data_IF_620415306390
#
_entry.id   IF_620415306390
#
_cell.length_a   1.000
_cell.length_b   1.000
_cell.length_c   1.000
_cell.angle_alpha   90.00
_cell.angle_beta   90.00
_cell.angle_gamma   90.00
#
_symmetry.space_group_name_H-M   'P 1'
#
loop_
_entity.id
_entity.type
_entity.pdbx_description
1 polymer ?
#
# COMPACT_ATOMS: atom_id res chain seq x y z
N UNK A 1 6.33 37.65 45.73
CA UNK A 1 6.57 36.81 44.65
C UNK A 1 8.25 35.76 44.80
N UNK A 2 8.19 35.15 45.66
CA UNK A 2 9.44 35.27 45.92
C UNK A 2 10.23 34.20 44.79
N UNK A 3 11.44 34.06 44.34
CA UNK A 3 12.09 33.26 43.27
C UNK A 3 11.67 32.02 43.84
N UNK A 4 11.72 31.63 44.84
CA UNK A 4 11.34 30.10 45.25
C UNK A 4 9.72 29.64 44.45
N UNK A 5 8.75 30.43 44.70
CA UNK A 5 7.69 29.91 44.24
C UNK A 5 8.02 29.78 42.50
N UNK A 6 8.62 30.54 41.81
CA UNK A 6 9.10 30.61 40.50
C UNK A 6 10.22 29.36 39.97
N UNK A 7 10.83 28.81 40.93
CA UNK A 7 11.64 27.71 40.99
C UNK A 7 10.61 26.71 41.22
N UNK A 8 9.99 26.65 41.83
CA UNK A 8 8.96 25.80 42.17
C UNK A 8 8.08 25.02 41.35
N UNK A 9 7.25 26.12 40.75
CA UNK A 9 6.27 26.26 39.35
C UNK A 9 7.18 25.55 38.04
N UNK A 10 8.31 26.00 38.05
CA UNK A 10 9.45 25.95 36.60
C UNK A 10 9.46 24.24 36.64
N UNK A 11 9.83 23.41 38.46
CA UNK A 11 10.23 22.38 38.46
C UNK A 11 9.13 21.48 38.59
N UNK A 12 8.08 22.31 38.58
CA UNK A 12 6.46 21.14 38.15
C UNK A 12 6.15 21.21 36.65
N UNK A 13 6.37 22.11 36.40
CA UNK A 13 6.38 22.26 35.00
C UNK A 13 7.83 21.19 33.83
N UNK A 14 8.64 20.98 34.95
CA UNK A 14 9.71 19.85 34.02
C UNK A 14 9.15 18.41 34.89
N UNK A 15 9.05 18.15 35.61
CA UNK A 15 8.25 17.01 35.99
C UNK A 15 7.01 16.18 35.61
N UNK A 16 5.92 17.69 34.80
CA UNK A 16 4.94 16.95 34.02
C UNK A 16 5.57 16.63 32.69
N UNK A 17 6.33 17.49 32.39
CA UNK A 17 7.36 16.63 31.36
C UNK A 17 8.06 15.02 30.98
N UNK A 18 7.79 14.46 32.48
CA UNK A 18 8.90 13.41 32.41
C UNK A 18 7.12 12.17 32.38
N UNK A 19 7.30 11.54 31.38
CA UNK A 19 6.21 10.40 31.25
C UNK A 19 5.43 10.40 29.86
N UNK A 20 4.95 11.24 29.53
CA UNK A 20 4.31 11.44 28.22
C UNK A 20 5.52 10.51 27.38
N UNK A 21 5.15 9.35 26.27
CA UNK A 21 5.24 8.43 25.64
C UNK A 21 5.35 9.79 24.26
N UNK A 22 6.77 9.80 23.46
CA UNK A 22 6.49 10.03 22.13
C UNK A 22 5.59 8.96 21.12
N UNK A 23 5.04 10.66 20.63
CA UNK A 23 4.33 9.76 19.11
C UNK A 23 5.37 8.67 18.41
N UNK A 24 6.21 8.89 18.18
CA UNK A 24 7.05 7.49 17.70
C UNK A 24 7.04 6.20 18.69
N UNK A 25 7.55 6.22 19.80
CA UNK A 25 7.24 5.51 20.86
C UNK A 25 5.99 5.06 21.41
N UNK A 26 5.04 5.48 20.94
CA UNK A 26 3.42 5.21 20.71
C UNK A 26 3.08 4.41 20.05
N UNK A 27 3.44 4.88 18.43
CA UNK A 27 3.53 3.95 17.20
C UNK A 27 3.91 2.73 17.34
N UNK A 28 5.35 2.47 17.74
CA UNK A 28 6.54 1.25 18.13
C UNK A 28 5.70 0.34 18.91
N UNK A 29 5.35 0.78 20.24
CA UNK A 29 4.40 0.10 21.26
C UNK A 29 3.69 -0.58 20.82
N UNK A 30 2.32 0.26 19.82
CA UNK A 30 1.53 -0.25 18.99
C UNK A 30 1.32 -1.44 18.18
N UNK A 31 2.78 -1.11 17.37
CA UNK A 31 2.86 -1.99 16.47
C UNK A 31 3.58 -3.34 16.94
N UNK A 32 4.48 -3.75 17.79
CA UNK A 32 4.57 -4.86 18.58
C UNK A 32 3.80 -5.83 19.25
N UNK A 33 2.39 -5.05 19.73
CA UNK A 33 1.28 -4.88 19.86
C UNK A 33 0.41 -5.38 18.86
N UNK A 34 0.81 -5.66 17.74
CA UNK A 34 -0.54 -6.20 16.52
C UNK A 34 -0.40 -7.72 16.51
N UNK A 35 0.57 -8.26 17.13
CA UNK A 35 0.50 -9.58 17.14
C UNK A 35 -0.20 -10.71 18.40
N UNK A 36 -1.21 -9.76 18.74
CA UNK A 36 -2.18 -10.09 20.07
C UNK A 36 -3.61 -9.45 19.67
N UNK A 37 -4.30 -9.64 18.98
CA UNK A 37 -5.45 -8.78 18.44
C UNK A 37 -5.68 -7.11 18.36
N UNK A 38 -4.32 -6.15 18.55
CA UNK A 38 -4.01 -4.62 18.86
C UNK A 38 -3.93 -4.13 17.49
N UNK A 39 -4.80 -4.73 16.18
CA UNK A 39 -4.62 -3.88 15.07
C UNK A 39 -4.74 -2.70 14.85
N UNK A 40 -6.28 -2.56 15.33
CA UNK A 40 -7.46 -1.26 15.37
C UNK A 40 -6.65 -0.38 16.47
N UNK A 41 -5.76 -0.58 17.40
CA UNK A 41 -4.88 0.46 17.83
C UNK A 41 -3.54 1.15 17.70
N UNK A 42 -2.74 -0.08 16.70
CA UNK A 42 -1.94 0.14 15.79
C UNK A 42 -2.61 1.39 14.74
N UNK A 43 -3.54 0.81 14.12
CA UNK A 43 -3.98 1.49 13.00
C UNK A 43 -4.39 3.01 13.06
N UNK A 44 -5.04 3.23 14.41
CA UNK A 44 -5.38 4.59 15.32
C UNK A 44 -4.09 5.40 15.53
N UNK A 45 -3.12 4.72 15.97
CA UNK A 45 -1.42 5.56 16.15
C UNK A 45 -1.25 5.65 15.01
N UNK A 46 -0.93 5.11 13.76
CA UNK A 46 -0.60 5.39 12.55
C UNK A 46 -1.50 6.49 12.28
N UNK A 47 -2.42 6.35 12.10
CA UNK A 47 -3.66 7.45 11.27
C UNK A 47 -3.27 8.44 11.71
N UNK A 48 -3.14 9.10 13.41
CA UNK A 48 -2.62 9.85 13.91
C UNK A 48 -1.22 10.46 13.57
N UNK A 49 0.08 9.80 13.57
CA UNK A 49 1.47 10.22 13.13
C UNK A 49 1.17 10.45 11.96
N UNK A 50 0.49 10.35 10.68
CA UNK A 50 0.29 10.37 9.35
C UNK A 50 -0.03 12.09 8.99
N UNK A 51 -1.08 12.21 9.96
CA UNK A 51 -1.63 13.90 9.63
C UNK A 51 -1.14 14.67 10.90
N UNK A 52 -0.41 13.96 11.75
CA UNK A 52 0.58 14.91 12.79
C UNK A 52 1.68 15.88 12.89
N UNK A 53 2.27 14.41 12.17
CA UNK A 53 3.97 14.13 12.20
C UNK A 53 4.36 14.10 10.92
N UNK A 54 5.93 14.18 10.56
CA UNK A 54 6.40 13.58 9.14
C UNK A 54 7.20 12.38 10.02
N UNK A 55 6.76 11.72 9.46
CA UNK A 55 7.36 9.96 9.59
C UNK A 55 8.66 9.61 8.91
N UNK A 56 8.64 10.36 8.33
CA UNK A 56 10.49 10.33 7.45
C UNK A 56 11.49 10.28 8.93
N UNK A 57 11.54 11.56 9.95
CA UNK A 57 11.61 11.45 11.25
C UNK A 57 11.71 10.92 12.18
N UNK A 58 11.15 10.12 11.91
CA UNK A 58 10.83 8.55 12.86
C UNK A 58 11.95 8.10 12.67
N UNK A 59 13.05 7.75 13.23
CA UNK A 59 14.52 6.70 12.78
C UNK A 59 14.44 6.00 13.75
N UNK A 60 13.78 5.78 15.05
CA UNK A 60 13.62 4.23 15.69
C UNK A 60 12.09 3.33 15.40
N UNK A 61 11.50 4.53 14.81
CA UNK A 61 10.34 3.45 13.94
C UNK A 61 10.89 2.44 12.73
N UNK A 62 11.44 3.35 12.01
CA UNK A 62 11.95 3.01 10.55
C UNK A 62 13.35 1.82 10.83
N UNK A 63 14.41 1.94 12.03
CA UNK A 63 14.97 0.98 12.48
C UNK A 63 13.57 -0.18 13.19
N UNK A 64 13.19 -0.50 14.27
CA UNK A 64 12.06 -1.57 13.99
C UNK A 64 11.34 -1.93 13.34
N UNK A 65 11.07 -1.46 12.10
CA UNK A 65 10.54 -2.16 10.78
C UNK A 65 11.88 -2.85 10.04
N UNK A 66 13.08 -2.23 9.95
CA UNK A 66 13.77 -3.51 9.74
C UNK A 66 13.95 -4.42 10.36
N UNK A 67 13.92 -4.51 11.42
CA UNK A 67 13.77 -5.52 12.84
C UNK A 67 13.14 -6.73 11.95
N UNK A 68 11.55 -6.25 11.91
CA UNK A 68 10.80 -6.95 11.79
C UNK A 68 10.30 -7.67 10.24
N UNK A 69 11.17 -7.33 9.29
CA UNK A 69 11.51 -7.42 7.36
C UNK A 69 9.88 -6.71 7.45
N UNK A 70 9.68 -5.36 7.92
CA UNK A 70 8.28 -4.24 7.72
C UNK A 70 9.20 -3.48 6.72
N UNK A 71 8.29 -2.89 5.88
CA UNK A 71 8.81 -1.22 5.27
C UNK A 71 7.75 -0.40 4.78
N UNK A 72 7.61 0.61 4.62
CA UNK A 72 6.96 1.57 4.48
C UNK A 72 7.77 2.81 3.47
N UNK A 73 6.62 2.90 2.61
CA UNK A 73 7.23 3.75 1.18
C UNK A 73 6.25 5.25 1.33
N UNK A 74 6.36 6.12 1.09
CA UNK A 74 6.04 7.24 0.78
C UNK A 74 6.18 7.94 -0.83
N UNK A 75 5.09 8.09 -1.27
CA UNK A 75 4.61 8.15 -3.08
C UNK A 75 4.28 9.52 -2.94
N UNK A 76 4.33 10.58 -4.07
CA UNK A 76 3.79 11.79 -3.81
C UNK A 76 3.51 11.48 -5.43
N UNK A 77 1.82 12.51 -5.54
CA UNK A 77 1.90 12.40 -7.06
C UNK A 77 2.18 13.99 -7.62
N UNK A 78 2.22 13.64 -9.10
CA UNK A 78 2.85 14.56 -9.98
C UNK A 78 3.14 16.02 -9.54
N UNK A 79 1.70 16.43 -8.94
CA UNK A 79 1.85 17.84 -8.32
C UNK A 79 2.15 18.27 -7.04
N UNK A 80 2.39 16.62 -6.58
CA UNK A 80 2.02 16.93 -4.76
C UNK A 80 0.99 17.26 -4.04
N UNK A 81 -0.36 17.14 -4.61
CA UNK A 81 -1.46 17.36 -4.02
C UNK A 81 -2.15 16.06 -3.00
N UNK A 82 -1.50 14.59 -3.71
CA UNK A 82 -1.34 13.59 -2.80
C UNK A 82 -0.06 12.82 -2.37
N UNK A 83 -0.14 12.43 -1.02
CA UNK A 83 0.82 11.73 -0.86
C UNK A 83 0.19 10.39 -0.68
N UNK A 84 0.65 9.09 -0.93
CA UNK A 84 0.43 7.61 -0.58
C UNK A 84 1.39 7.12 -0.26
N UNK A 85 0.89 6.71 1.58
CA UNK A 85 1.78 6.03 2.59
C UNK A 85 1.21 4.44 2.43
N UNK A 86 2.00 3.52 2.09
CA UNK A 86 1.97 2.26 2.14
C UNK A 86 3.23 1.63 2.83
N UNK A 87 2.69 0.92 4.42
CA UNK A 87 3.44 0.03 5.42
C UNK A 87 3.22 -1.36 4.90
N UNK A 88 4.26 -2.25 4.77
CA UNK A 88 3.89 -3.60 4.72
C UNK A 88 4.61 -3.98 5.76
N UNK A 89 3.85 -5.17 6.72
CA UNK A 89 4.65 -6.00 7.55
C UNK A 89 3.95 -7.43 7.44
N UNK A 90 4.28 -8.12 6.87
CA UNK A 90 4.39 -9.67 6.23
C UNK A 90 3.37 -9.27 5.06
N UNK A 91 2.07 -10.15 5.00
CA UNK A 91 1.49 -10.20 4.20
C UNK A 91 0.53 -8.95 4.10
N UNK A 92 0.40 -8.38 5.71
CA UNK A 92 -0.71 -7.22 6.11
C UNK A 92 -0.40 -5.52 5.47
N UNK A 93 -0.71 -4.81 5.11
CA UNK A 93 -0.67 -3.80 4.48
C UNK A 93 -1.37 -2.73 5.14
N UNK A 94 -1.11 -1.76 5.44
CA UNK A 94 -1.69 -0.24 5.95
C UNK A 94 -1.45 0.54 4.68
N UNK A 95 -2.29 0.85 4.04
CA UNK A 95 -2.03 1.59 2.61
C UNK A 95 -2.96 3.46 2.88
N UNK A 96 -2.93 4.61 2.75
CA UNK A 96 -3.27 5.21 3.32
C UNK A 96 -2.77 6.64 1.68
N UNK A 97 -4.03 7.49 1.50
CA UNK A 97 -3.96 8.50 0.73
C UNK A 97 -3.95 9.89 1.03
N UNK A 98 -3.47 11.22 1.52
CA UNK A 98 -3.58 11.90 2.27
C UNK A 98 -3.12 13.20 1.18
N UNK A 99 -3.99 14.27 1.46
CA UNK A 99 -4.13 15.66 1.15
C UNK A 99 -4.16 16.73 2.16
N UNK A 100 -2.90 17.07 1.91
CA UNK A 100 -2.53 17.79 3.22
C UNK A 100 -2.48 17.71 4.30
N UNK A 101 -2.26 16.37 4.58
CA UNK A 101 -2.21 16.04 6.21
C UNK A 101 -3.38 15.59 6.23
N UNK A 102 -4.40 15.39 5.61
CA UNK A 102 -5.33 14.71 6.06
C UNK A 102 -5.71 13.45 5.34
N UNK A 103 -5.74 12.61 5.89
CA UNK A 103 -6.68 11.11 5.41
C UNK A 103 -7.81 11.06 4.39
N UNK A 104 -7.61 10.86 3.32
CA UNK A 104 -8.97 11.17 2.50
C UNK A 104 -9.05 9.78 1.78
N UNK A 105 -8.64 8.46 2.06
CA UNK A 105 -8.92 7.15 1.42
C UNK A 105 -7.68 6.35 2.24
N UNK A 106 -8.19 4.99 2.02
CA UNK A 106 -7.42 4.02 3.30
C UNK A 106 -7.98 2.46 2.71
N UNK A 107 -7.11 1.73 2.97
CA UNK A 107 -7.21 0.12 2.96
C UNK A 107 -6.48 -0.54 4.13
N UNK A 108 -7.03 -1.61 4.82
CA UNK A 108 -5.80 -2.22 5.47
C UNK A 108 -6.32 -3.72 5.55
N UNK A 109 -5.73 -4.23 4.54
CA UNK A 109 -5.70 -5.18 4.31
C UNK A 109 -4.96 -6.15 3.84
N UNK A 110 -4.87 -7.57 4.15
CA UNK A 110 -3.87 -8.64 3.67
C UNK A 110 -4.10 -8.59 2.51
N UNK A 111 -2.74 -8.85 1.86
CA UNK A 111 -2.82 -8.90 0.53
C UNK A 111 -2.71 -8.21 -0.76
N UNK A 112 -3.63 -7.27 -0.47
CA UNK A 112 -4.23 -5.61 -1.66
C UNK A 112 -3.70 -4.73 -0.61
N UNK A 113 -3.09 -4.00 -1.88
CA UNK A 113 -2.41 -2.56 -1.29
C UNK A 113 -2.47 -1.32 -2.07
N UNK A 114 -2.54 0.02 -1.66
CA UNK A 114 -2.37 1.39 -2.86
C UNK A 114 -1.27 0.93 -3.60
N UNK A 115 -0.89 0.93 -4.59
CA UNK A 115 0.26 0.77 -5.20
C UNK A 115 0.81 2.35 -6.28
N UNK A 116 0.47 2.41 -6.51
CA UNK A 116 0.30 4.08 -7.28
C UNK A 116 -0.51 5.09 -7.09
N UNK A 117 -0.25 6.39 -7.14
CA UNK A 117 -1.12 7.61 -7.12
C UNK A 117 -0.76 8.73 -8.60
N UNK A 118 -1.40 8.96 -8.82
CA UNK A 118 -1.53 10.00 -10.25
C UNK A 118 -2.78 11.00 -9.68
N UNK A 119 -2.18 12.63 -10.31
CA UNK A 119 -3.16 13.82 -10.51
C UNK A 119 -4.09 13.22 -11.57
N UNK A 120 -5.10 13.65 -11.66
CA UNK A 120 -6.35 13.71 -12.67
C UNK A 120 -6.73 15.75 -12.57
N UNK A 121 -7.54 16.05 -13.89
CA UNK A 121 -8.31 17.06 -13.67
C UNK A 121 -9.87 17.47 -12.89
N UNK A 122 -10.07 18.33 -12.51
CA UNK A 122 -11.22 18.59 -11.57
C UNK A 122 -10.87 18.49 -10.25
N UNK A 123 -9.63 17.99 -9.72
CA UNK A 123 -9.37 18.02 -8.26
C UNK A 123 -9.77 16.06 -7.87
N UNK A 124 -9.98 15.30 -8.96
CA UNK A 124 -10.13 14.00 -8.96
C UNK A 124 -8.05 13.09 -8.62
N UNK A 125 -8.46 12.15 -8.68
CA UNK A 125 -7.21 11.27 -8.59
C UNK A 125 -7.44 9.32 -9.08
N UNK A 126 -6.30 9.28 -9.65
CA UNK A 126 -6.15 8.04 -9.85
C UNK A 126 -5.61 7.09 -9.53
N UNK A 127 -6.15 6.06 -8.77
CA UNK A 127 -5.14 5.01 -7.98
C UNK A 127 -5.38 3.60 -8.15
N UNK A 128 -3.84 3.66 -8.10
CA UNK A 128 -3.31 2.05 -8.93
C UNK A 128 -3.62 1.25 -7.44
N UNK A 129 -4.02 0.13 -7.34
CA UNK A 129 -4.40 -0.85 -6.04
C UNK A 129 -3.52 -2.02 -7.01
N UNK A 130 -3.09 -3.18 -6.01
CA UNK A 130 -2.40 -4.45 -6.44
C UNK A 130 -2.80 -5.24 -5.35
N UNK A 131 -3.15 -6.40 -5.85
CA UNK A 131 -3.19 -7.44 -5.01
C UNK A 131 -2.11 -8.49 -5.48
N UNK A 132 -1.67 -9.61 -4.84
CA UNK A 132 -0.73 -10.12 -5.14
C UNK A 132 -1.30 -11.71 -4.21
N UNK A 133 -2.17 -12.89 -5.15
CA UNK A 133 -2.12 -13.72 -5.01
C UNK A 133 -0.89 -15.36 -5.24
N UNK A 134 -1.38 -16.19 -4.67
CA UNK A 134 0.03 -17.39 -4.43
C UNK A 134 -0.11 -17.59 -6.29
N UNK A 135 -0.98 -17.25 -7.09
CA UNK A 135 -0.95 -17.91 -8.66
C UNK A 135 -1.16 -16.54 -9.52
N UNK A 136 -1.09 -15.89 -8.85
CA UNK A 136 -1.47 -14.50 -10.22
C UNK A 136 -1.37 -13.01 -9.19
N UNK A 137 -0.95 -12.39 -9.98
CA UNK A 137 -0.93 -10.57 -9.13
C UNK A 137 -1.92 -9.72 -10.02
N UNK A 138 -2.61 -8.78 -9.46
CA UNK A 138 -3.86 -8.03 -10.26
C UNK A 138 -3.48 -6.63 -9.83
N UNK A 139 -3.93 -5.93 -10.61
CA UNK A 139 -3.92 -4.39 -10.79
C UNK A 139 -4.91 -3.99 -10.98
N UNK A 140 -5.67 -2.99 -9.95
CA UNK A 140 -6.86 -2.03 -10.86
C UNK A 140 -6.43 -0.76 -10.85
N UNK A 141 -7.21 -0.17 -11.44
CA UNK A 141 -7.79 1.62 -11.55
C UNK A 141 -8.41 1.85 -11.10
N UNK A 142 -8.41 2.91 -10.45
CA UNK A 142 -9.91 3.47 -9.76
C UNK A 142 -9.50 4.88 -10.01
N UNK A 143 -11.09 5.86 -10.20
CA UNK A 143 -10.96 7.25 -10.32
C UNK A 143 -11.98 7.59 -9.19
N UNK A 144 -10.87 8.52 -8.22
CA UNK A 144 -11.51 9.29 -6.88
C UNK A 144 -12.13 10.47 -7.56
N UNK A 145 -12.98 11.49 -6.43
CA UNK A 145 -13.12 12.50 -6.62
C UNK A 145 -12.12 12.81 -4.70
N UNK A 146 -11.33 14.12 -5.28
CA UNK A 146 -10.17 13.89 -4.15
C UNK A 146 -10.78 15.44 -2.99
N UNK A 147 -12.19 15.50 -3.58
CA UNK A 147 -12.57 16.82 -2.60
C UNK A 147 -13.44 16.37 -1.97
N UNK A 148 -14.18 14.91 -1.70
CA UNK A 148 -14.67 14.26 -0.55
C UNK A 148 -14.01 13.87 0.36
N UNK A 149 -14.19 14.28 1.71
CA UNK A 149 -13.43 13.37 2.84
C UNK A 149 -14.39 12.06 3.07
N UNK A 150 -13.69 11.02 2.97
CA UNK A 150 -14.41 9.39 2.82
C UNK A 150 -14.42 9.29 4.24
N UNK A 151 -15.20 8.88 5.28
CA UNK A 151 -14.86 8.73 6.49
C UNK A 151 -13.98 7.74 6.82
N UNK A 152 -13.76 7.46 8.48
CA UNK A 152 -12.88 6.24 8.39
C UNK A 152 -13.63 4.67 8.52
N UNK A 153 -14.29 4.52 7.92
CA UNK A 153 -14.42 3.01 7.08
C UNK A 153 -14.11 2.74 6.17
N UNK A 154 -13.38 1.13 6.25
CA UNK A 154 -13.17 0.74 5.36
C UNK A 154 -13.30 0.64 3.84
N UNK A 155 -12.89 1.12 2.86
CA UNK A 155 -13.30 1.18 1.96
C UNK A 155 -12.92 0.06 0.66
N UNK A 156 -13.07 -0.48 1.39
CA UNK A 156 -12.52 -2.18 0.38
C UNK A 156 -13.76 -3.06 0.31
N UNK A 157 -14.91 -2.73 1.03
CA UNK A 157 -15.88 -3.46 1.48
C UNK A 157 -17.16 -3.54 0.37
N UNK A 158 -17.59 -2.43 0.06
CA UNK A 158 -19.02 -1.94 -0.60
C UNK A 158 -18.84 -0.48 -0.90
N UNK A 159 -19.18 -0.58 -2.22
CA UNK A 159 -19.37 0.71 -2.95
C UNK A 159 -19.94 1.89 -2.62
N UNK A 160 -19.50 2.93 -2.96
CA UNK A 160 -19.90 4.25 -3.60
C UNK A 160 -19.12 5.63 -4.03
N UNK A 161 -18.00 5.65 -4.17
CA UNK A 161 -16.92 6.77 -4.09
C UNK A 161 -16.08 6.78 -5.17
N UNK A 162 -15.32 5.38 -5.68
CA UNK A 162 -14.64 5.63 -6.79
C UNK A 162 -14.97 4.59 -7.70
N UNK A 163 -15.08 5.39 -8.90
CA UNK A 163 -14.98 4.64 -10.39
C UNK A 163 -13.75 3.47 -10.67
N UNK A 164 -14.00 2.21 -10.78
CA UNK A 164 -13.43 1.14 -11.21
C UNK A 164 -12.79 1.52 -12.94
N UNK A 165 -12.05 1.60 -13.55
CA UNK A 165 -11.90 1.87 -14.95
C UNK A 165 -11.05 0.93 -15.37
N UNK A 166 -9.91 0.39 -14.60
CA UNK A 166 -9.07 -1.13 -15.46
C UNK A 166 -8.92 -1.94 -14.22
N UNK A 167 -9.28 -2.87 -14.51
CA UNK A 167 -8.75 -4.58 -13.60
C UNK A 167 -8.08 -5.66 -15.03
N UNK A 168 -6.97 -5.51 -14.32
CA UNK A 168 -5.79 -6.77 -15.04
C UNK A 168 -5.26 -7.56 -13.79
N UNK A 169 -5.55 -8.67 -14.63
CA UNK A 169 -5.10 -10.51 -13.67
C UNK A 169 -3.98 -10.66 -14.98
N UNK A 170 -2.59 -10.67 -14.13
CA UNK A 170 -1.31 -10.96 -14.79
C UNK A 170 -1.20 -12.66 -13.99
N UNK A 171 -1.13 -13.65 -14.81
CA UNK A 171 -0.57 -15.17 -13.57
C UNK A 171 1.00 -14.71 -13.49
N UNK A 172 1.55 -15.03 -12.46
CA UNK A 172 2.59 -14.93 -12.11
C UNK A 172 3.45 -16.54 -11.88
N UNK A 173 2.33 -17.58 -11.66
CA UNK A 173 2.91 -18.85 -11.80
C UNK A 173 2.16 -19.71 -13.35
N UNK A 174 2.78 -20.37 -13.85
CA UNK A 174 2.26 -21.27 -15.13
C UNK A 174 2.95 -22.21 -15.18
N UNK A 175 2.20 -23.58 -15.45
CA UNK A 175 2.85 -24.92 -15.57
C UNK A 175 3.14 -24.89 -16.74
N UNK A 176 4.41 -24.61 -17.41
CA UNK A 176 4.65 -24.62 -18.80
C UNK A 176 5.24 -26.34 -19.41
N UNK A 177 4.44 -27.44 -18.81
CA UNK A 177 5.05 -29.12 -18.62
C UNK A 177 4.28 -29.52 -19.83
N UNK A 178 5.24 -30.18 -20.18
CA UNK A 178 4.81 -30.91 -21.70
C UNK A 178 5.43 -32.19 -22.09
N UNK A 179 4.44 -33.30 -22.42
CA UNK A 179 4.91 -34.52 -22.79
C UNK A 179 6.41 -34.58 -23.69
N UNK A 180 7.57 -35.19 -22.99
CA UNK A 180 8.70 -34.93 -23.34
C UNK A 180 8.70 -36.72 -23.96
N UNK A 181 10.32 -37.06 -24.24
CA UNK A 181 10.21 -38.34 -24.52
C UNK A 181 9.63 -39.61 -24.25
N UNK A 182 9.02 -40.61 -24.40
CA UNK A 182 8.68 -42.26 -23.47
C UNK A 182 10.16 -42.65 -23.12
N UNK A 183 10.17 -42.85 -21.78
CA UNK A 183 10.54 -43.76 -20.58
C UNK A 183 10.96 -44.99 -21.35
N UNK A 184 11.94 -45.57 -21.35
CA UNK A 184 11.82 -46.95 -22.09
C UNK A 184 11.96 -47.91 -21.21
N UNK A 185 11.85 -47.45 -19.66
CA UNK A 185 11.41 -48.49 -18.29
C UNK A 185 10.25 -48.57 -18.52
N UNK A 186 9.00 -47.78 -18.23
CA UNK A 186 7.65 -47.56 -17.80
C UNK A 186 6.99 -47.41 -19.49
N UNK A 187 7.08 -46.59 -20.05
CA UNK A 187 6.35 -47.11 -21.40
C UNK A 187 5.59 -45.53 -21.56
N UNK A 188 5.91 -44.62 -20.19
CA UNK A 188 5.41 -43.58 -20.15
C UNK A 188 6.15 -42.42 -20.70
N UNK A 189 5.46 -40.81 -21.42
CA UNK A 189 5.78 -40.28 -21.50
C UNK A 189 6.83 -39.46 -19.95
N UNK A 190 8.03 -38.93 -20.47
CA UNK A 190 8.64 -37.80 -19.49
C UNK A 190 7.57 -36.70 -19.31
N UNK A 191 7.25 -35.85 -18.57
CA UNK A 191 7.17 -34.50 -18.06
C UNK A 191 8.46 -34.22 -18.16
N UNK A 192 8.37 -33.64 -19.05
CA UNK A 192 9.68 -32.03 -19.41
C UNK A 192 9.05 -30.76 -19.09
N UNK A 193 9.65 -29.67 -18.48
CA UNK A 193 9.61 -28.32 -18.30
C UNK A 193 8.99 -28.28 -17.07
N UNK A 194 8.33 -27.44 -16.60
CA UNK A 194 8.12 -27.37 -14.97
C UNK A 194 7.07 -25.89 -15.15
N UNK A 195 6.91 -25.55 -13.38
CA UNK A 195 6.13 -24.34 -12.76
C UNK A 195 7.22 -23.50 -13.33
N UNK A 196 6.54 -22.30 -13.87
CA UNK A 196 7.46 -21.10 -14.47
C UNK A 196 7.39 -19.92 -13.32
N UNK A 197 7.42 -19.13 -12.62
CA UNK A 197 7.68 -17.67 -12.14
C UNK A 197 7.88 -16.34 -13.03
N UNK A 198 6.40 -16.05 -13.15
CA UNK A 198 6.65 -14.47 -13.60
C UNK A 198 6.72 -13.42 -12.94
N UNK A 199 7.54 -12.07 -13.38
CA UNK A 199 7.47 -11.07 -12.45
C UNK A 199 6.04 -9.74 -12.32
N UNK A 200 5.47 -9.78 -11.57
CA UNK A 200 3.95 -8.87 -11.74
C UNK A 200 4.31 -8.03 -12.42
N UNK A 201 3.12 -7.67 -13.39
CA UNK A 201 3.89 -6.56 -14.45
C UNK A 201 3.08 -5.28 -14.04
N UNK A 202 3.33 -4.21 -13.96
CA UNK A 202 2.95 -2.95 -13.63
C UNK A 202 1.98 -2.33 -14.41
N UNK A 203 1.07 -1.42 -13.87
CA UNK A 203 0.38 -0.25 -14.63
C UNK A 203 1.06 0.80 -14.50
N UNK A 204 1.16 1.33 -15.56
CA UNK A 204 2.04 2.52 -15.81
C UNK A 204 0.93 3.34 -16.27
N UNK A 205 1.30 4.84 -15.79
CA UNK A 205 0.40 5.91 -16.19
C UNK A 205 0.65 7.15 -16.49
N UNK A 206 1.11 8.06 -18.09
CA UNK A 206 0.94 8.75 -18.51
C UNK A 206 0.01 10.08 -18.44
N UNK A 207 0.38 10.72 -17.14
CA UNK A 207 -0.23 11.61 -17.08
C UNK A 207 -0.29 12.91 -17.98
N UNK A 208 0.43 13.10 -18.82
CA UNK A 208 0.52 14.51 -20.05
C UNK A 208 -0.27 14.07 -21.11
N UNK A 209 -0.77 12.94 -21.69
CA UNK A 209 -1.78 12.63 -22.41
C UNK A 209 -3.53 11.55 -22.08
N UNK A 210 -3.13 11.35 -20.43
CA UNK A 210 -4.07 10.72 -20.17
C UNK A 210 -4.39 9.10 -20.21
N UNK A 211 -3.13 8.69 -20.25
CA UNK A 211 -2.96 7.39 -20.81
C UNK A 211 -2.83 6.37 -19.78
N UNK A 212 -3.02 4.96 -19.27
CA UNK A 212 -2.76 3.81 -19.08
C UNK A 212 -2.39 2.83 -19.76
N UNK A 213 -1.32 2.33 -19.82
CA UNK A 213 -0.26 1.30 -20.22
C UNK A 213 -0.59 0.30 -19.26
N UNK A 214 -0.67 -1.13 -19.48
CA UNK A 214 -0.94 -2.18 -18.90
C UNK A 214 -0.34 -3.57 -19.52
N UNK A 215 -0.11 -4.33 -19.02
CA UNK A 215 0.23 -6.05 -19.73
C UNK A 215 0.01 -6.97 -19.01
N UNK A 216 -0.31 -7.97 -19.29
CA UNK A 216 -0.88 -9.35 -18.29
C UNK A 216 0.18 -10.38 -19.26
N UNK A 217 0.49 -11.50 -18.71
CA UNK A 217 1.28 -12.72 -18.81
C UNK A 217 -0.19 -13.41 -19.35
N UNK A 218 -0.62 -14.26 -20.17
CA UNK A 218 -1.52 -15.30 -20.34
C UNK A 218 -1.35 -16.77 -20.02
N UNK A 219 -2.42 -17.44 -19.18
CA UNK A 219 -2.26 -18.43 -18.61
C UNK A 219 -1.54 -19.69 -19.54
N UNK A 220 -2.24 -19.65 -20.97
CA UNK A 220 -1.68 -20.88 -21.83
C UNK A 220 -0.33 -20.80 -22.15
N UNK A 221 0.41 -19.69 -21.50
CA UNK A 221 2.08 -19.71 -22.63
C UNK A 221 2.48 -18.98 -21.88
N UNK A 222 2.53 -18.31 -21.08
CA UNK A 222 3.03 -17.09 -20.43
C UNK A 222 3.47 -16.19 -21.71
N UNK A 223 2.95 -15.94 -22.31
CA UNK A 223 3.27 -14.80 -23.16
C UNK A 223 2.45 -13.33 -22.78
N UNK A 224 3.39 -12.26 -22.75
CA UNK A 224 3.02 -10.83 -22.28
C UNK A 224 2.47 -10.43 -22.93
N UNK A 225 0.43 -9.70 -23.34
CA UNK A 225 0.04 -8.73 -24.14
C UNK A 225 0.11 -7.38 -23.12
N UNK A 226 0.46 -6.49 -24.43
CA UNK A 226 0.64 -5.45 -24.03
C UNK A 226 -0.75 -4.58 -24.27
N UNK A 227 -1.46 -4.09 -23.90
CA UNK A 227 -2.34 -2.54 -24.06
C UNK A 227 -2.27 -1.63 -23.81
N UNK A 228 -3.29 -0.59 -24.00
CA UNK A 228 -3.21 0.88 -23.51
C UNK A 228 -4.65 1.38 -23.69
N UNK A 229 -4.65 2.28 -22.84
CA UNK A 229 -6.40 3.03 -23.08
C UNK A 229 -6.55 4.42 -22.78
N UNK A 230 -7.02 5.04 -23.06
CA UNK A 230 -7.44 6.33 -22.48
C UNK A 230 -8.15 6.21 -20.85
N UNK A 231 -8.37 7.19 -20.28
CA UNK A 231 -8.83 7.54 -19.05
C UNK A 231 -9.69 8.57 -19.37
N UNK A 232 -11.07 8.39 -19.65
CA UNK A 232 -11.65 9.34 -20.43
C UNK A 232 -12.66 9.84 -19.11
N UNK A 233 -12.48 11.39 -18.90
CA UNK A 233 -12.88 12.49 -18.58
C UNK A 233 -14.50 11.84 -18.46
N UNK A 234 -14.77 12.34 -17.49
CA UNK A 234 -16.50 11.74 -17.53
C UNK A 234 -17.41 12.90 -16.53
#
# INVERSE_FOLDING_TARGET
MKILELVLLLSLFSSQVFGQKTQEALLIESLVDTHTDAKEKFSHQLRSALENHDLKTFKNFERVLDSLNSTFTIKNSEKGDYELFTLANGLDHWSYILKNKVIINQSEKTFDYFYDIHNLPNGEYLLIKRGDDMSFSYYEAYIYNGNRKQGYSDISANGSDGKKVLSVCSWTNVDESFPGKIDAETGLPTIEGGLKTYEPVKIEFDPKNNLIFYSFYRIKDGKKNDKKGKIQEF
#
